data_IF_310983687196
#
_entry.id   IF_310983687196
#
_cell.length_a   1.000
_cell.length_b   1.000
_cell.length_c   1.000
_cell.angle_alpha   90.00
_cell.angle_beta   90.00
_cell.angle_gamma   90.00
#
_symmetry.space_group_name_H-M   'P 1'
#
loop_
_entity.id
_entity.type
_entity.pdbx_description
1 polymer ?
#
# COMPACT_ATOMS: atom_id res chain seq x y z
N UNK A 1 28.27 -8.87 28.25
CA UNK A 1 29.36 -8.09 27.88
C UNK A 1 29.30 -8.68 25.95
N UNK A 2 28.94 -7.89 25.27
CA UNK A 2 28.82 -7.67 23.99
C UNK A 2 28.78 -9.26 22.83
N UNK A 3 28.42 -9.44 22.21
CA UNK A 3 27.92 -9.95 21.20
C UNK A 3 28.74 -9.38 19.84
N UNK A 4 29.40 -9.91 18.93
CA UNK A 4 29.97 -8.99 17.99
C UNK A 4 29.47 -8.47 16.81
N UNK A 5 29.57 -7.37 16.05
CA UNK A 5 29.20 -6.56 14.53
C UNK A 5 29.84 -7.42 13.79
N UNK A 6 28.76 -8.59 12.69
CA UNK A 6 29.30 -8.44 11.78
C UNK A 6 27.84 -8.58 10.90
N UNK A 7 27.66 -7.00 10.22
CA UNK A 7 27.28 -6.83 9.15
C UNK A 7 28.03 -7.04 8.03
N UNK A 8 27.98 -8.54 7.26
CA UNK A 8 28.23 -9.09 6.17
C UNK A 8 27.67 -8.04 4.74
N UNK A 9 27.70 -7.20 4.61
CA UNK A 9 27.60 -6.54 3.23
C UNK A 9 28.45 -7.29 2.09
N UNK A 10 28.00 -8.28 1.61
CA UNK A 10 28.01 -9.14 0.38
C UNK A 10 28.01 -8.27 -1.17
N UNK A 11 29.23 -7.61 -1.23
CA UNK A 11 29.83 -6.22 -2.34
C UNK A 11 29.61 -7.56 -3.53
N UNK A 12 29.19 -6.79 -4.95
CA UNK A 12 29.36 -7.04 -5.83
C UNK A 12 31.13 -6.76 -6.05
N UNK A 13 30.85 -8.69 -6.67
CA UNK A 13 32.30 -8.74 -8.09
C UNK A 13 31.60 -8.63 -8.84
N UNK A 14 32.13 -8.44 -10.36
CA UNK A 14 31.95 -8.69 -11.59
C UNK A 14 33.15 -9.78 -12.31
N UNK A 15 32.78 -10.65 -13.43
CA UNK A 15 33.30 -11.20 -14.24
C UNK A 15 32.96 -13.11 -13.96
N UNK A 16 32.40 -13.49 -15.09
CA UNK A 16 32.10 -13.62 -16.39
C UNK A 16 31.47 -14.31 -17.25
N UNK A 17 30.46 -14.11 -18.04
CA UNK A 17 29.88 -15.07 -19.28
C UNK A 17 29.39 -16.88 -18.74
N UNK A 18 27.99 -16.86 -18.04
CA UNK A 18 27.42 -18.16 -18.62
C UNK A 18 26.31 -17.59 -19.01
N UNK A 19 25.58 -17.52 -20.55
CA UNK A 19 24.54 -17.39 -20.61
C UNK A 19 23.12 -18.39 -20.37
N UNK A 20 22.51 -17.84 -19.11
CA UNK A 20 21.34 -18.25 -18.63
C UNK A 20 20.49 -17.47 -19.28
N UNK A 21 20.02 -17.88 -20.86
CA UNK A 21 18.72 -17.18 -21.72
C UNK A 21 17.58 -17.77 -20.27
N UNK A 22 17.15 -17.08 -18.89
CA UNK A 22 15.59 -16.83 -18.57
C UNK A 22 15.76 -15.93 -17.70
N UNK A 23 15.35 -14.45 -18.53
CA UNK A 23 14.73 -13.62 -17.23
C UNK A 23 13.78 -14.01 -16.70
N UNK A 24 13.81 -14.57 -15.82
CA UNK A 24 12.66 -15.46 -15.38
C UNK A 24 12.40 -14.27 -13.79
N UNK A 25 12.74 -12.89 -14.04
CA UNK A 25 12.99 -11.75 -13.16
C UNK A 25 12.15 -10.70 -13.65
N UNK A 26 11.74 -10.43 -14.55
CA UNK A 26 10.56 -9.44 -14.89
C UNK A 26 9.55 -9.87 -14.46
N UNK A 27 9.26 -10.53 -12.92
CA UNK A 27 7.37 -10.70 -12.27
C UNK A 27 8.03 -9.27 -11.86
N UNK A 28 7.14 -7.88 -12.12
CA UNK A 28 7.14 -6.86 -11.17
C UNK A 28 6.29 -7.09 -9.87
N UNK A 29 5.30 -8.25 -9.93
CA UNK A 29 4.53 -8.90 -8.20
C UNK A 29 5.39 -9.46 -7.70
N UNK A 30 6.05 -8.77 -6.83
CA UNK A 30 6.51 -9.56 -5.49
C UNK A 30 5.76 -10.12 -4.31
N UNK A 31 5.22 -11.50 -4.46
CA UNK A 31 4.67 -11.99 -3.13
C UNK A 31 5.26 -12.56 -1.88
N UNK A 32 4.98 -12.24 -0.97
CA UNK A 32 6.10 -12.93 0.34
C UNK A 32 5.16 -13.44 1.74
N UNK A 33 5.30 -14.42 2.12
CA UNK A 33 4.89 -14.63 3.50
C UNK A 33 5.97 -13.60 4.16
N UNK A 34 5.57 -13.08 5.13
CA UNK A 34 6.46 -12.13 6.22
C UNK A 34 5.64 -12.32 7.47
N UNK A 35 6.16 -12.20 8.55
CA UNK A 35 6.03 -12.49 10.45
C UNK A 35 5.40 -11.42 10.62
N UNK A 36 4.83 -10.68 11.34
CA UNK A 36 4.71 -9.71 12.35
C UNK A 36 6.07 -9.38 13.34
N UNK A 37 6.80 -9.10 13.66
CA UNK A 37 7.86 -8.78 14.46
C UNK A 37 7.36 -8.84 15.96
N UNK A 38 6.35 -7.67 16.03
CA UNK A 38 5.64 -8.41 17.59
C UNK A 38 5.03 -9.31 18.03
N UNK A 39 3.80 -9.29 17.39
CA UNK A 39 2.67 -10.38 17.37
C UNK A 39 2.68 -12.28 16.91
N UNK A 40 3.99 -11.37 15.78
CA UNK A 40 4.35 -13.07 15.54
C UNK A 40 2.87 -13.67 14.10
N UNK A 41 1.97 -12.97 13.85
CA UNK A 41 1.03 -13.01 13.53
C UNK A 41 1.53 -13.24 11.57
N UNK A 42 1.12 -14.13 11.05
CA UNK A 42 1.60 -14.02 9.25
C UNK A 42 0.50 -12.77 8.47
N UNK A 43 1.84 -12.39 7.11
CA UNK A 43 1.04 -11.54 6.99
C UNK A 43 1.36 -11.81 5.39
N UNK A 44 0.24 -11.50 4.78
CA UNK A 44 1.02 -11.71 3.29
C UNK A 44 1.12 -10.30 2.57
N UNK A 45 2.05 -10.65 1.99
CA UNK A 45 2.75 -9.08 1.39
C UNK A 45 2.88 -9.19 -0.10
N UNK A 46 2.55 -8.29 -0.69
CA UNK A 46 2.63 -8.34 -2.32
C UNK A 46 2.81 -6.39 -2.83
N UNK A 47 3.52 -6.79 -3.90
CA UNK A 47 3.28 -5.07 -4.87
C UNK A 47 2.42 -5.21 -5.50
N UNK A 48 2.12 -3.73 -5.48
CA UNK A 48 1.23 -3.04 -6.09
C UNK A 48 1.61 -3.54 -7.64
N UNK A 49 0.49 -3.86 -8.62
CA UNK A 49 0.46 -4.07 -10.24
C UNK A 49 1.01 -2.49 -10.42
N UNK A 50 1.85 -2.58 -11.47
CA UNK A 50 1.85 -0.94 -12.10
C UNK A 50 1.22 -0.59 -13.24
N UNK A 51 0.37 -1.56 -13.64
CA UNK A 51 -1.10 -1.65 -14.28
C UNK A 51 -2.08 -0.69 -13.45
N UNK A 52 -2.20 -0.96 -12.13
CA UNK A 52 -3.06 -0.68 -11.02
C UNK A 52 -3.38 1.11 -11.10
N UNK A 53 -3.96 1.75 -11.66
CA UNK A 53 -4.42 2.83 -11.93
C UNK A 53 -4.94 3.61 -10.60
N UNK A 54 -5.54 3.00 -9.59
CA UNK A 54 -6.06 3.24 -8.69
C UNK A 54 -5.14 3.69 -7.53
N UNK A 55 -5.26 4.42 -6.41
CA UNK A 55 -4.57 5.40 -5.37
C UNK A 55 -4.41 4.79 -4.04
N UNK A 56 -3.37 4.07 -3.27
CA UNK A 56 -4.25 3.39 -2.31
C UNK A 56 -3.37 4.02 -1.09
N UNK A 57 -4.46 4.67 0.05
CA UNK A 57 -4.04 6.25 0.84
C UNK A 57 -3.88 4.64 2.32
N UNK A 58 -2.96 5.10 3.21
CA UNK A 58 -3.09 4.17 4.43
C UNK A 58 -2.99 4.59 5.58
N UNK A 59 -3.82 4.29 7.01
CA UNK A 59 -4.25 5.32 7.75
C UNK A 59 -2.44 4.87 8.70
N UNK A 60 -2.29 6.37 8.91
CA UNK A 60 -0.96 6.60 9.80
C UNK A 60 -1.21 5.87 11.27
N UNK A 61 -2.32 5.70 11.87
CA UNK A 61 -2.39 4.91 13.28
C UNK A 61 -2.88 3.06 13.30
N UNK A 62 -3.69 3.08 12.28
CA UNK A 62 -4.42 1.85 11.74
C UNK A 62 -4.36 0.68 10.68
N UNK A 63 -4.46 0.03 10.36
CA UNK A 63 -4.63 -0.90 9.56
C UNK A 63 -5.34 -1.08 8.17
N UNK A 64 -6.18 0.44 8.78
CA UNK A 64 -6.88 0.81 7.62
C UNK A 64 -6.58 1.58 6.74
N UNK A 65 -7.03 0.86 4.90
CA UNK A 65 -7.12 1.85 3.58
C UNK A 65 -7.89 1.89 3.21
N UNK A 66 -7.44 3.11 2.35
CA UNK A 66 -8.99 3.53 1.22
C UNK A 66 -8.19 3.66 0.82
N UNK A 67 -8.89 3.07 -0.81
CA UNK A 67 -8.91 3.47 -2.45
C UNK A 67 -9.36 4.52 -2.71
N UNK A 68 -8.80 5.30 -3.47
CA UNK A 68 -9.39 6.30 -4.52
C UNK A 68 -9.17 5.73 -6.07
N UNK A 69 -9.95 5.72 -6.51
CA UNK A 69 -10.01 4.77 -7.98
C UNK A 69 -10.47 6.25 -8.74
N UNK A 70 -9.27 6.25 -10.00
CA UNK A 70 -9.15 7.64 -11.13
C UNK A 70 -10.26 7.42 -11.97
N UNK A 71 -11.58 6.90 -11.88
CA UNK A 71 -12.97 6.80 -12.56
C UNK A 71 -14.15 7.65 -11.08
N UNK A 72 -13.09 7.92 -10.22
CA UNK A 72 -14.32 8.66 -9.11
C UNK A 72 -14.27 10.23 -9.97
N UNK A 73 -15.35 11.00 -9.44
CA UNK A 73 -15.77 12.40 -10.01
C UNK A 73 -14.75 13.27 -9.43
N UNK A 74 -14.54 12.82 -8.12
CA UNK A 74 -13.92 13.71 -7.29
C UNK A 74 -12.10 14.19 -7.58
N UNK A 75 -11.73 12.35 -7.98
CA UNK A 75 -10.24 12.64 -8.58
C UNK A 75 -10.36 13.61 -9.95
N UNK A 76 -11.21 13.31 -10.46
CA UNK A 76 -11.21 14.05 -12.05
C UNK A 76 -11.24 15.71 -11.61
N UNK A 77 -11.79 15.96 -10.69
CA UNK A 77 -11.79 17.40 -10.09
C UNK A 77 -10.31 17.66 -10.30
N UNK A 78 -9.77 16.98 -8.56
CA UNK A 78 -8.70 17.60 -8.14
C UNK A 78 -7.35 17.41 -9.66
N UNK A 79 -7.82 16.56 -10.65
CA UNK A 79 -6.57 16.45 -11.33
C UNK A 79 -6.89 17.07 -12.48
N UNK A 80 -7.74 17.85 -12.41
CA UNK A 80 -8.31 19.85 -13.37
C UNK A 80 -7.79 20.36 -12.94
N UNK A 81 -7.40 20.91 -11.48
CA UNK A 81 -7.46 21.91 -10.90
C UNK A 81 -5.57 21.73 -10.45
N UNK A 82 -5.52 20.83 -11.03
CA UNK A 82 -3.66 21.02 -10.64
C UNK A 82 -2.90 21.60 -11.64
N UNK A 83 -1.90 22.71 -11.83
CA UNK A 83 -1.33 23.09 -12.59
C UNK A 83 -0.40 21.79 -13.68
N UNK A 84 -0.80 22.61 -15.15
CA UNK A 84 0.28 21.83 -16.03
C UNK A 84 1.89 21.47 -15.08
N UNK A 85 1.88 20.64 -14.96
CA UNK A 85 3.50 20.01 -14.95
C UNK A 85 3.95 19.64 -16.42
N UNK A 86 4.86 19.72 -16.89
CA UNK A 86 5.17 18.91 -17.55
C UNK A 86 5.97 16.86 -17.61
N UNK A 87 6.61 17.17 -16.09
CA UNK A 87 7.34 16.00 -15.65
C UNK A 87 5.62 15.23 -14.96
N UNK A 88 5.86 13.76 -15.31
CA UNK A 88 4.87 12.75 -15.01
C UNK A 88 5.25 12.78 -13.56
N UNK A 89 6.13 12.18 -12.46
CA UNK A 89 6.44 12.33 -11.29
C UNK A 89 6.24 13.43 -10.60
N UNK A 90 6.75 14.80 -10.76
CA UNK A 90 6.22 15.86 -10.29
C UNK A 90 4.70 15.92 -9.97
N UNK A 91 3.76 15.94 -11.35
CA UNK A 91 2.64 15.72 -11.40
C UNK A 91 2.17 15.31 -10.35
N UNK A 92 2.25 13.10 -10.54
CA UNK A 92 1.84 12.39 -9.65
C UNK A 92 1.94 12.58 -8.10
N UNK A 93 3.18 13.38 -7.73
CA UNK A 93 3.38 13.60 -6.40
C UNK A 93 2.52 14.85 -6.13
N UNK A 94 1.99 15.79 -6.77
CA UNK A 94 1.45 17.04 -6.12
C UNK A 94 -0.06 16.68 -6.08
N UNK A 95 -0.22 15.55 -7.40
CA UNK A 95 -1.53 14.44 -7.21
C UNK A 95 -2.07 13.85 -5.41
N UNK A 96 -1.13 12.99 -5.40
CA UNK A 96 -1.42 12.37 -4.02
C UNK A 96 -1.60 13.31 -3.01
N UNK A 97 -0.65 14.55 -2.84
CA UNK A 97 -0.84 15.68 -1.69
C UNK A 97 -1.24 16.32 -1.67
N UNK A 98 -2.24 16.39 -2.87
CA UNK A 98 -3.96 17.36 -2.98
C UNK A 98 -4.70 16.10 -2.67
N UNK A 99 -4.74 15.06 -3.11
CA UNK A 99 -5.72 14.00 -2.89
C UNK A 99 -5.49 13.65 -1.14
N UNK A 100 -4.61 13.46 -0.41
CA UNK A 100 -4.14 13.55 1.33
C UNK A 100 -4.87 14.30 1.81
N UNK A 101 -4.92 16.11 1.30
CA UNK A 101 -5.52 16.78 1.87
C UNK A 101 -6.91 16.94 1.66
N UNK A 102 -7.51 16.48 1.12
CA UNK A 102 -9.16 16.08 0.52
C UNK A 102 -9.46 15.17 1.29
N UNK A 103 -8.73 14.07 1.95
CA UNK A 103 -9.22 12.83 2.51
C UNK A 103 -10.01 12.90 4.01
N UNK A 104 -11.30 12.77 4.33
CA UNK A 104 -11.61 12.65 5.82
C UNK A 104 -10.19 12.03 6.50
N UNK A 105 -10.31 12.18 7.89
CA UNK A 105 -9.49 11.34 8.60
C UNK A 105 -10.10 10.05 8.86
N UNK A 106 -9.68 9.20 9.24
CA UNK A 106 -9.65 7.71 9.65
C UNK A 106 -11.01 7.72 10.84
N UNK A 107 -11.41 7.05 11.01
CA UNK A 107 -12.42 6.36 12.45
C UNK A 107 -11.67 6.59 13.83
N UNK A 108 -10.46 5.97 13.12
CA UNK A 108 -9.38 5.62 14.98
C UNK A 108 -8.70 7.18 15.21
N UNK A 109 -8.75 8.41 14.29
CA UNK A 109 -8.59 9.68 14.08
C UNK A 109 -7.11 9.55 13.62
N UNK A 110 -6.63 8.89 13.16
CA UNK A 110 -5.40 9.01 12.06
C UNK A 110 -5.71 9.83 10.68
N UNK A 111 -4.80 9.77 9.87
CA UNK A 111 -4.67 10.62 8.32
C UNK A 111 -4.35 9.29 7.70
N UNK A 112 -4.97 9.25 6.26
CA UNK A 112 -4.78 8.57 5.35
C UNK A 112 -3.40 9.03 4.52
N UNK A 113 -2.37 8.42 4.26
CA UNK A 113 -1.00 8.81 3.41
C UNK A 113 -0.87 7.77 2.78
N UNK A 114 -0.04 7.99 1.61
CA UNK A 114 0.43 7.29 0.59
C UNK A 114 1.08 6.76 1.12
N UNK A 115 2.32 7.07 1.73
CA UNK A 115 3.80 6.58 2.33
C UNK A 115 3.52 6.88 3.67
N UNK A 116 2.61 6.28 4.57
CA UNK A 116 1.97 5.91 5.65
C UNK A 116 1.95 4.04 5.79
N UNK A 117 2.94 3.82 6.99
CA UNK A 117 3.76 2.50 7.51
C UNK A 117 2.33 1.69 7.02
N UNK A 118 2.73 0.40 6.40
CA UNK A 118 1.75 -0.70 6.47
C UNK A 118 1.98 -1.33 8.01
N UNK A 119 0.53 -2.17 8.63
CA UNK A 119 0.24 -2.19 9.74
C UNK A 119 -0.23 -3.39 10.16
N UNK A 120 0.55 -4.72 11.14
CA UNK A 120 -0.69 -5.51 10.99
C UNK A 120 -2.27 -5.70 11.64
N UNK A 121 -3.04 -6.54 11.23
CA UNK A 121 -4.03 -6.03 11.30
C UNK A 121 -4.41 -6.29 13.01
N UNK A 122 -3.31 -7.36 13.24
CA UNK A 122 -3.99 -8.05 14.32
C UNK A 122 -3.36 -6.99 15.93
N UNK A 123 -2.26 -6.45 15.50
CA UNK A 123 -1.43 -5.59 17.11
C UNK A 123 -1.30 -4.19 16.12
N UNK A 124 -1.33 -3.66 15.00
CA UNK A 124 -1.14 -2.75 14.62
C UNK A 124 -0.17 -1.88 14.60
N UNK A 125 0.82 -2.56 15.13
CA UNK A 125 2.23 -2.38 15.27
C UNK A 125 2.63 -2.14 13.62
N UNK A 126 3.52 -1.02 12.95
CA UNK A 126 4.29 -0.68 11.45
C UNK A 126 4.93 -2.24 11.13
N UNK A 127 4.90 -2.84 9.92
CA UNK A 127 6.09 -3.59 9.56
C UNK A 127 6.10 -3.60 8.67
N UNK A 128 5.70 -2.55 7.63
CA UNK A 128 6.71 -2.23 6.40
C UNK A 128 6.82 -0.58 6.43
N UNK A 129 7.99 0.02 6.87
CA UNK A 129 8.40 1.39 7.32
C UNK A 129 8.98 2.22 6.06
N UNK A 130 9.92 1.19 5.68
CA UNK A 130 10.68 1.74 4.42
C UNK A 130 10.36 1.56 3.08
N UNK A 131 10.20 2.58 2.64
CA UNK A 131 9.55 2.77 1.28
C UNK A 131 8.27 2.31 0.92
N UNK A 132 7.25 2.70 1.50
CA UNK A 132 6.42 1.61 2.15
C UNK A 132 4.89 1.98 1.04
N UNK A 133 5.95 3.16 -0.43
CA UNK A 133 4.77 2.93 -1.90
C UNK A 133 4.63 1.68 -2.42
N UNK A 134 3.50 1.19 -2.71
CA UNK A 134 3.42 0.67 -4.16
C UNK A 134 3.61 -0.72 -3.47
N UNK A 135 3.13 -1.58 -2.10
CA UNK A 135 3.46 -2.27 -0.97
C UNK A 135 1.97 -2.36 -0.50
N UNK A 136 1.19 -3.71 -0.66
CA UNK A 136 -0.33 -4.38 0.02
C UNK A 136 0.57 -5.48 1.29
N UNK A 137 -0.53 -5.11 2.06
CA UNK A 137 -0.85 -6.56 3.02
C UNK A 137 -2.14 -6.98 3.06
N UNK A 138 -2.40 -8.04 3.29
CA UNK A 138 -2.91 -9.16 3.23
C UNK A 138 -3.31 -9.86 4.35
N UNK A 139 -4.49 -10.46 4.68
CA UNK A 139 -4.62 -11.53 6.32
C UNK A 139 -4.43 -12.75 5.49
N UNK A 140 -3.59 -13.06 4.12
CA UNK A 140 -3.80 -14.14 3.44
C UNK A 140 -3.60 -14.12 2.03
N UNK A 141 -3.12 -15.01 1.39
CA UNK A 141 -2.43 -15.24 -0.22
C UNK A 141 -3.68 -15.95 -0.78
N UNK A 142 -4.80 -16.21 -0.41
CA UNK A 142 -6.16 -16.88 -0.87
C UNK A 142 -6.92 -15.80 -1.40
N UNK A 143 -6.61 -14.24 -1.08
CA UNK A 143 -7.33 -13.12 -1.85
C UNK A 143 -7.11 -13.07 -3.51
N UNK A 144 -6.36 -13.78 -4.38
CA UNK A 144 -6.25 -14.06 -5.30
C UNK A 144 -6.65 -15.36 -5.95
N UNK A 145 -7.64 -16.14 -5.32
CA UNK A 145 -7.53 -17.96 -5.73
C UNK A 145 -9.17 -17.04 -6.11
N UNK A 146 -9.33 -17.54 -7.72
CA UNK A 146 -10.90 -17.33 -8.22
C UNK A 146 -11.84 -18.12 -7.70
N UNK A 147 -12.00 -18.99 -6.43
CA UNK A 147 -12.75 -19.52 -5.89
C UNK A 147 -12.17 -20.03 -4.58
N UNK A 148 -12.59 -19.48 -3.79
CA UNK A 148 -12.61 -19.35 -2.57
C UNK A 148 -13.60 -20.36 -1.88
N UNK A 149 -13.53 -21.26 -0.99
CA UNK A 149 -14.88 -21.74 -0.12
C UNK A 149 -15.71 -20.79 0.55
N UNK A 150 -17.06 -21.22 0.92
CA UNK A 150 -17.77 -19.80 1.24
C UNK A 150 -17.45 -19.65 3.02
N UNK A 151 -16.36 -20.27 3.40
CA UNK A 151 -16.03 -19.96 4.91
C UNK A 151 -14.66 -18.83 4.78
N UNK A 152 -14.37 -19.19 3.61
CA UNK A 152 -12.76 -18.53 3.38
C UNK A 152 -13.75 -16.77 2.79
N UNK A 153 -14.28 -17.08 1.78
CA UNK A 153 -15.05 -16.12 1.41
C UNK A 153 -15.62 -15.31 2.75
N UNK A 154 -16.39 -15.50 3.45
CA UNK A 154 -17.19 -14.66 4.37
C UNK A 154 -15.85 -14.28 5.75
N UNK A 155 -14.80 -14.94 5.67
CA UNK A 155 -13.46 -14.46 6.83
C UNK A 155 -12.94 -13.16 6.23
N UNK A 156 -12.83 -13.60 4.64
CA UNK A 156 -12.34 -12.03 3.34
C UNK A 156 -13.04 -11.19 3.92
N UNK A 157 -14.75 -11.16 3.43
CA UNK A 157 -15.11 -10.32 3.38
C UNK A 157 -15.33 -9.49 4.73
N UNK A 158 -16.00 -10.22 6.13
CA UNK A 158 -15.56 -9.23 7.51
C UNK A 158 -14.46 -8.49 7.59
N UNK A 159 -13.12 -9.18 6.96
CA UNK A 159 -11.99 -8.61 7.15
C UNK A 159 -11.91 -7.21 6.63
N UNK A 160 -12.18 -7.36 4.76
CA UNK A 160 -12.77 -6.19 4.07
C UNK A 160 -13.11 -5.38 4.86
N UNK A 161 -14.58 -5.18 5.02
CA UNK A 161 -15.28 -4.23 5.85
C UNK A 161 -14.89 -3.88 6.65
N UNK A 162 -13.74 -4.38 7.79
CA UNK A 162 -13.20 -3.95 9.05
C UNK A 162 -11.86 -2.89 8.55
N UNK A 163 -11.30 -3.41 7.40
CA UNK A 163 -9.42 -2.84 6.80
C UNK A 163 -9.38 -2.26 5.98
N UNK A 164 -10.65 -2.51 5.15
CA UNK A 164 -10.81 -1.97 3.37
C UNK A 164 -12.20 -1.18 3.26
N UNK A 165 -12.84 -0.32 4.40
CA UNK A 165 -14.28 -0.24 4.11
C UNK A 165 -14.33 0.51 2.89
N UNK A 166 -15.23 0.31 1.97
CA UNK A 166 -15.95 1.07 1.11
C UNK A 166 -16.47 1.88 1.45
N UNK A 167 -15.61 3.26 1.49
CA UNK A 167 -16.69 4.52 1.96
C UNK A 167 -16.85 5.42 0.81
N UNK A 168 -18.26 5.31 0.39
CA UNK A 168 -19.34 6.24 -0.67
C UNK A 168 -18.58 7.51 -0.16
N UNK A 169 -18.25 7.83 1.01
CA UNK A 169 -18.23 10.08 1.62
C UNK A 169 -16.87 9.37 1.97
N UNK A 170 -15.89 9.25 1.71
CA UNK A 170 -14.49 9.60 1.86
C UNK A 170 -13.74 10.80 2.01
N UNK A 171 -14.08 11.94 0.95
CA UNK A 171 -14.10 12.98 0.83
C UNK A 171 -14.35 14.60 1.65
N UNK A 172 -13.14 15.19 1.80
CA UNK A 172 -14.07 15.77 2.49
C UNK A 172 -14.75 17.31 2.34
N UNK A 173 -15.69 17.50 2.31
CA UNK A 173 -16.97 18.59 2.44
C UNK A 173 -16.08 19.83 1.44
N UNK A 174 -16.91 20.82 1.06
CA UNK A 174 -15.97 21.57 0.40
C UNK A 174 -15.67 22.73 1.33
N UNK A 175 -15.62 22.85 2.11
CA UNK A 175 -15.66 23.76 3.49
C UNK A 175 -14.79 23.45 4.36
N UNK A 176 -14.44 22.39 4.27
CA UNK A 176 -13.55 21.28 5.08
C UNK A 176 -12.13 21.43 4.57
N UNK A 177 -11.85 21.86 3.17
CA UNK A 177 -10.48 21.81 2.42
C UNK A 177 -10.16 23.20 2.54
N UNK A 178 -10.66 24.55 3.02
CA UNK A 178 -10.45 25.84 3.08
C UNK A 178 -9.36 26.57 4.08
N UNK A 179 -9.13 25.74 5.18
CA UNK A 179 -8.48 26.17 6.09
C UNK A 179 -6.88 25.80 6.13
#
# INVERSE_FOLDING_TARGET
MKIPREVLVRKRLHMENEENLSDDNDNWLHEEWMTCPACHQPLFRIDQSPLDGDYHFYCDRCPVRLDVSVYEPKYDQIQQALPHCPEYEEKNAALIEVMEAHLKPCQCGGRFRHDAPRRCFSCFTPVIVDDPAYIDLYPDEDIFERALDAERQKKLERWRAQFFPDLEDKWKGPSETEQ
#
